data_IF_558741738545
#
_entry.id   IF_558741738545
#
_cell.length_a   1.000
_cell.length_b   1.000
_cell.length_c   1.000
_cell.angle_alpha   90.00
_cell.angle_beta   90.00
_cell.angle_gamma   90.00
#
_symmetry.space_group_name_H-M   'P 1'
#
loop_
_entity.id
_entity.type
_entity.pdbx_description
1 polymer ?
#
# COMPACT_ATOMS: atom_id res chain seq x y z
N UNK A 1 -4.49 -19.83 -76.92
CA UNK A 1 -5.81 -19.42 -75.91
C UNK A 1 -5.72 -19.80 -74.71
N UNK A 2 -4.32 -19.65 -73.81
CA UNK A 2 -4.30 -20.37 -72.60
C UNK A 2 -4.99 -19.62 -71.14
N UNK A 3 -5.89 -20.17 -71.03
CA UNK A 3 -6.58 -19.35 -69.38
C UNK A 3 -5.68 -19.51 -68.56
N UNK A 4 -4.93 -18.32 -67.68
CA UNK A 4 -4.12 -18.98 -66.80
C UNK A 4 -5.58 -18.97 -65.37
N UNK A 5 -5.47 -19.81 -64.62
CA UNK A 5 -6.16 -20.25 -63.71
C UNK A 5 -5.52 -19.52 -62.86
N UNK A 6 -6.34 -18.48 -62.01
CA UNK A 6 -5.60 -17.65 -60.61
C UNK A 6 -6.23 -18.53 -59.71
N UNK A 7 -5.25 -19.04 -58.93
CA UNK A 7 -5.42 -19.70 -57.55
C UNK A 7 -5.73 -19.02 -56.28
N UNK A 8 -7.24 -19.32 -56.15
CA UNK A 8 -7.46 -18.38 -54.84
C UNK A 8 -6.76 -18.79 -53.73
N UNK A 9 -5.69 -18.06 -53.06
CA UNK A 9 -5.06 -17.69 -51.85
C UNK A 9 -6.25 -17.61 -50.83
N UNK A 10 -6.59 -18.51 -50.63
CA UNK A 10 -6.96 -18.31 -48.95
C UNK A 10 -6.50 -18.01 -48.16
N UNK A 11 -5.94 -16.62 -47.75
CA UNK A 11 -5.81 -16.35 -46.71
C UNK A 11 -6.56 -16.81 -45.11
N UNK A 12 -6.05 -17.54 -44.74
CA UNK A 12 -6.54 -18.56 -43.38
C UNK A 12 -6.07 -17.34 -42.43
N UNK A 13 -7.20 -16.43 -42.15
CA UNK A 13 -6.95 -15.60 -41.12
C UNK A 13 -6.52 -16.55 -40.16
N UNK A 14 -5.17 -16.72 -38.96
CA UNK A 14 -5.72 -17.53 -38.03
C UNK A 14 -6.13 -17.12 -37.21
N UNK A 15 -7.27 -16.99 -36.94
CA UNK A 15 -8.13 -16.24 -36.08
C UNK A 15 -7.95 -16.73 -34.47
N UNK A 16 -7.14 -15.83 -33.39
CA UNK A 16 -6.75 -15.94 -32.89
C UNK A 16 -7.45 -16.22 -31.26
N UNK A 17 -7.72 -17.29 -31.16
CA UNK A 17 -9.37 -18.13 -30.36
C UNK A 17 -8.90 -17.78 -28.87
N UNK A 18 -7.71 -16.87 -28.35
CA UNK A 18 -7.23 -16.77 -27.17
C UNK A 18 -7.18 -14.70 -27.39
N UNK A 19 -8.21 -13.99 -26.24
CA UNK A 19 -7.72 -12.67 -25.53
C UNK A 19 -7.49 -12.70 -24.42
N UNK A 20 -6.26 -11.37 -24.85
CA UNK A 20 -5.83 -11.34 -23.06
C UNK A 20 -6.45 -9.86 -22.40
N UNK A 21 -6.74 -9.75 -21.61
CA UNK A 21 -7.44 -8.51 -21.15
C UNK A 21 -6.61 -8.12 -20.02
N UNK A 22 -5.81 -7.07 -19.43
CA UNK A 22 -5.51 -6.25 -20.54
C UNK A 22 -4.40 -7.06 -21.42
N UNK A 23 -4.16 -6.04 -22.60
CA UNK A 23 -3.28 -7.21 -24.08
C UNK A 23 -1.58 -6.25 -23.47
N UNK A 24 -1.02 -5.46 -22.71
CA UNK A 24 -0.40 -5.22 -21.96
C UNK A 24 -0.26 -5.32 -20.55
N UNK A 25 0.55 -6.39 -19.81
CA UNK A 25 0.29 -6.17 -18.60
C UNK A 25 1.23 -5.01 -17.78
N UNK A 26 0.50 -4.35 -16.50
CA UNK A 26 1.46 -3.43 -16.33
C UNK A 26 2.21 -3.92 -15.56
N UNK A 27 3.42 -3.10 -14.70
CA UNK A 27 3.98 -2.80 -13.82
C UNK A 27 3.96 -4.19 -13.15
N UNK A 28 4.64 -5.08 -12.18
CA UNK A 28 4.65 -5.12 -11.34
C UNK A 28 5.95 -4.51 -10.10
N UNK A 29 5.79 -4.11 -8.84
CA UNK A 29 6.19 -3.41 -7.80
C UNK A 29 6.74 -4.08 -6.56
N UNK A 30 7.74 -4.63 -6.98
CA UNK A 30 8.57 -5.52 -5.71
C UNK A 30 8.37 -4.89 -4.35
N UNK A 31 8.50 -3.52 -4.28
CA UNK A 31 8.10 -2.68 -3.27
C UNK A 31 7.04 -2.52 -2.48
N UNK A 32 5.95 -2.24 -3.11
CA UNK A 32 4.06 -2.15 -3.16
C UNK A 32 3.44 -2.84 -3.24
N UNK A 33 3.53 -3.14 -4.41
CA UNK A 33 2.63 -4.46 -5.35
C UNK A 33 3.01 -5.40 -6.14
N UNK A 34 3.18 -6.48 -5.08
CA UNK A 34 4.04 -7.77 -6.00
C UNK A 34 3.00 -8.40 -6.74
N UNK A 35 1.84 -8.37 -6.62
CA UNK A 35 0.73 -9.41 -7.91
C UNK A 35 0.02 -8.35 -8.80
N UNK A 36 -0.36 -8.85 -9.77
CA UNK A 36 -1.35 -8.24 -11.11
C UNK A 36 -1.85 -9.59 -11.65
N UNK A 37 -3.38 -9.38 -11.78
CA UNK A 37 -4.37 -10.50 -12.23
C UNK A 37 -4.31 -9.43 -13.66
N UNK A 38 -4.43 -10.70 -15.02
CA UNK A 38 -5.00 -10.51 -16.13
C UNK A 38 -5.58 -11.34 -16.54
N UNK A 39 -6.64 -11.32 -17.47
CA UNK A 39 -7.91 -11.74 -17.73
C UNK A 39 -7.53 -13.33 -18.93
N UNK A 40 -7.66 -14.24 -18.87
CA UNK A 40 -7.56 -14.74 -20.40
C UNK A 40 -9.20 -15.45 -20.55
N UNK A 41 -9.39 -14.87 -22.15
CA UNK A 41 -10.58 -15.59 -22.57
C UNK A 41 -10.34 -16.30 -23.72
N UNK A 42 -11.41 -17.38 -24.00
CA UNK A 42 -11.09 -17.71 -25.20
C UNK A 42 -12.82 -17.53 -25.89
N UNK A 43 -12.31 -17.06 -27.18
CA UNK A 43 -12.92 -16.05 -27.92
C UNK A 43 -13.87 -17.23 -29.04
N UNK A 44 -13.53 -18.58 -29.11
CA UNK A 44 -13.45 -19.62 -29.71
C UNK A 44 -15.16 -20.14 -29.23
N UNK A 45 -15.84 -20.64 -30.30
CA UNK A 45 -17.57 -20.38 -29.98
C UNK A 45 -17.28 -22.53 -30.00
N UNK A 46 -16.81 -22.75 -30.40
CA UNK A 46 -16.95 -24.10 -31.02
C UNK A 46 -15.88 -25.50 -30.14
N UNK A 47 -14.43 -24.55 -30.10
CA UNK A 47 -13.54 -25.34 -28.96
C UNK A 47 -12.65 -24.84 -27.70
N UNK A 48 -12.55 -25.66 -27.11
CA UNK A 48 -12.72 -25.83 -25.53
C UNK A 48 -10.62 -25.32 -26.08
N UNK A 49 -10.06 -24.60 -24.97
CA UNK A 49 -8.66 -23.82 -25.16
C UNK A 49 -8.03 -24.66 -24.00
N UNK A 50 -6.68 -25.45 -24.22
CA UNK A 50 -6.19 -25.66 -23.20
C UNK A 50 -4.85 -24.66 -23.19
N UNK A 51 -4.43 -23.83 -21.57
CA UNK A 51 -3.60 -23.11 -21.59
C UNK A 51 -2.50 -23.22 -20.92
N UNK A 52 -1.12 -22.53 -20.92
CA UNK A 52 -0.27 -22.69 -20.07
C UNK A 52 0.75 -21.72 -20.29
N UNK A 53 0.73 -20.95 -18.77
CA UNK A 53 1.70 -19.48 -18.91
C UNK A 53 2.95 -20.08 -18.68
N UNK A 54 3.95 -19.35 -18.66
CA UNK A 54 5.33 -20.15 -18.21
C UNK A 54 5.88 -18.60 -18.54
N UNK A 55 6.42 -18.82 -16.95
CA UNK A 55 7.59 -17.97 -16.80
C UNK A 55 9.09 -17.64 -17.22
N UNK A 56 9.55 -16.41 -17.28
CA UNK A 56 10.72 -16.24 -17.75
C UNK A 56 11.72 -17.13 -17.44
N UNK A 57 12.98 -18.07 -17.93
CA UNK A 57 13.93 -18.67 -16.87
C UNK A 57 14.55 -17.52 -15.83
N UNK A 58 14.60 -16.71 -16.01
CA UNK A 58 15.51 -15.76 -15.14
C UNK A 58 14.74 -15.65 -14.50
N UNK A 59 13.30 -16.41 -13.92
CA UNK A 59 12.14 -15.59 -13.24
C UNK A 59 11.32 -16.99 -12.42
N UNK A 60 12.16 -18.10 -12.58
CA UNK A 60 11.53 -19.41 -12.49
C UNK A 60 10.55 -19.56 -11.33
N UNK A 61 11.80 -18.88 -10.30
CA UNK A 61 11.67 -19.60 -9.06
C UNK A 61 11.25 -18.31 -8.38
N UNK A 62 11.01 -16.85 -9.03
CA UNK A 62 10.78 -15.83 -8.40
C UNK A 62 9.44 -14.85 -8.88
N UNK A 63 8.80 -15.35 -9.97
CA UNK A 63 7.02 -15.61 -10.08
C UNK A 63 6.12 -16.62 -10.76
N UNK A 64 5.60 -16.15 -9.74
CA UNK A 64 4.03 -17.43 -9.45
C UNK A 64 3.24 -16.79 -10.92
N UNK A 65 2.61 -17.67 -11.15
CA UNK A 65 1.20 -17.79 -11.98
C UNK A 65 0.45 -18.81 -11.47
N UNK A 66 -1.27 -18.01 -11.25
CA UNK A 66 -2.40 -18.77 -10.31
C UNK A 66 -3.60 -18.49 -11.63
N UNK A 67 -4.19 -19.18 -12.29
CA UNK A 67 -3.51 -20.39 -12.49
C UNK A 67 -2.34 -20.69 -13.72
N UNK A 68 -1.79 -21.38 -13.67
CA UNK A 68 -0.47 -21.79 -14.51
C UNK A 68 -0.54 -22.35 -15.84
N UNK A 69 -1.91 -23.31 -15.38
CA UNK A 69 -2.39 -24.07 -16.75
C UNK A 69 -3.98 -24.08 -16.14
N UNK A 70 -4.75 -24.61 -17.45
CA UNK A 70 -6.05 -24.75 -17.35
C UNK A 70 -6.63 -25.38 -18.56
N UNK A 71 -8.32 -25.39 -18.81
CA UNK A 71 -9.14 -25.51 -19.53
C UNK A 71 -10.15 -24.54 -19.77
N UNK A 72 -10.29 -23.84 -20.62
CA UNK A 72 -11.32 -22.87 -21.49
C UNK A 72 -12.32 -23.40 -22.39
N UNK A 73 -13.57 -23.71 -21.67
CA UNK A 73 -14.59 -23.79 -22.63
C UNK A 73 -14.95 -22.67 -23.81
N UNK A 74 -15.37 -22.43 -24.38
CA UNK A 74 -16.00 -21.74 -25.74
C UNK A 74 -16.57 -20.54 -24.75
N UNK A 75 -16.21 -19.28 -25.15
CA UNK A 75 -16.19 -17.87 -24.27
C UNK A 75 -16.22 -17.85 -22.87
N UNK A 76 -15.50 -18.99 -22.52
CA UNK A 76 -15.24 -18.58 -20.79
C UNK A 76 -13.83 -18.09 -20.76
N UNK A 77 -13.50 -17.29 -19.17
CA UNK A 77 -12.96 -16.73 -18.87
C UNK A 77 -12.22 -17.06 -17.08
N UNK A 78 -10.57 -16.64 -17.36
CA UNK A 78 -10.17 -17.21 -16.33
C UNK A 78 -9.29 -15.79 -15.86
N UNK A 79 -9.57 -15.75 -14.60
CA UNK A 79 -8.16 -14.51 -14.17
C UNK A 79 -6.80 -15.30 -13.65
N UNK A 80 -5.78 -14.76 -14.20
CA UNK A 80 -4.43 -14.83 -14.15
C UNK A 80 -4.06 -14.35 -13.19
N UNK A 81 -3.59 -14.49 -11.89
CA UNK A 81 -2.67 -13.54 -11.02
C UNK A 81 -1.03 -14.29 -11.28
N UNK A 82 -0.20 -13.38 -11.56
CA UNK A 82 1.28 -13.16 -11.45
C UNK A 82 1.67 -12.71 -10.40
N UNK A 83 2.38 -12.93 -9.44
CA UNK A 83 3.01 -12.84 -8.26
C UNK A 83 4.39 -13.47 -8.41
N UNK A 84 5.15 -11.69 -7.97
CA UNK A 84 6.16 -12.22 -6.90
C UNK A 84 6.14 -12.56 -5.50
N UNK A 85 7.57 -13.69 -5.89
CA UNK A 85 7.96 -14.33 -4.53
C UNK A 85 8.43 -13.27 -3.41
N UNK A 86 8.35 -13.66 -1.93
CA UNK A 86 8.78 -12.61 -0.79
C UNK A 86 10.77 -12.71 -1.39
N UNK A 87 10.92 -13.90 -1.57
CA UNK A 87 12.58 -13.97 -2.16
C UNK A 87 12.86 -13.46 -3.12
N UNK A 88 12.16 -13.27 -4.12
CA UNK A 88 12.41 -12.28 -5.26
C UNK A 88 12.69 -10.84 -5.01
N UNK A 89 11.37 -10.41 -4.25
CA UNK A 89 11.15 -8.85 -3.89
C UNK A 89 12.36 -8.79 -3.00
N UNK A 90 12.87 -9.38 -2.14
CA UNK A 90 14.05 -8.68 -1.15
C UNK A 90 15.12 -9.14 -2.10
N UNK A 91 15.14 -9.87 -2.39
CA UNK A 91 16.66 -9.91 -3.75
C UNK A 91 16.78 -8.69 -4.55
N UNK A 92 15.52 -8.28 -5.10
CA UNK A 92 15.66 -7.30 -5.60
C UNK A 92 15.82 -5.66 -5.23
N UNK A 93 15.24 -5.66 -4.16
CA UNK A 93 15.02 -4.42 -3.20
C UNK A 93 16.18 -4.14 -2.13
N UNK A 94 16.91 -5.61 -1.83
CA UNK A 94 18.02 -5.48 -0.79
C UNK A 94 19.14 -5.90 -1.43
N UNK A 95 19.11 -6.52 -2.41
CA UNK A 95 20.78 -6.94 -3.01
C UNK A 95 20.86 -6.44 -3.97
N UNK A 96 20.24 -5.29 -4.98
CA UNK A 96 20.70 -5.13 -6.24
C UNK A 96 22.00 -4.28 -6.26
N UNK A 97 23.36 -4.60 -6.72
CA UNK A 97 24.54 -3.84 -7.16
C UNK A 97 24.39 -2.83 -7.72
N UNK A 98 24.55 -1.46 -7.28
CA UNK A 98 24.54 -0.65 -8.24
C UNK A 98 24.26 1.26 -8.32
N UNK A 99 24.75 2.13 -9.07
CA UNK A 99 24.09 3.45 -9.05
C UNK A 99 23.32 3.44 -9.07
N UNK A 100 22.03 3.05 -9.39
CA UNK A 100 20.71 3.09 -9.80
C UNK A 100 19.77 3.18 -9.15
N UNK A 101 18.75 4.28 -8.55
CA UNK A 101 17.94 4.15 -7.21
C UNK A 101 17.07 2.81 -7.29
N UNK A 102 16.20 3.20 -8.60
CA UNK A 102 14.95 2.79 -8.76
C UNK A 102 15.10 1.95 -10.24
N UNK A 103 15.64 0.56 -10.69
CA UNK A 103 15.48 -0.34 -11.60
C UNK A 103 13.90 -0.76 -11.85
N UNK A 104 13.48 -0.78 -13.62
CA UNK A 104 12.89 -1.24 -14.18
C UNK A 104 13.30 -1.81 -15.11
N UNK A 105 12.93 -3.21 -14.89
CA UNK A 105 13.38 -4.44 -16.25
C UNK A 105 12.44 -5.29 -16.93
N UNK A 106 12.04 -5.18 -18.18
CA UNK A 106 11.18 -5.51 -18.91
C UNK A 106 11.40 -7.32 -18.92
N UNK A 107 10.49 -7.70 -19.26
CA UNK A 107 10.26 -9.08 -19.07
C UNK A 107 9.18 -10.13 -19.85
N UNK A 108 8.87 -11.06 -20.69
CA UNK A 108 8.19 -11.57 -21.19
C UNK A 108 7.44 -12.84 -20.58
N UNK A 109 6.06 -12.90 -20.40
CA UNK A 109 5.93 -14.45 -20.16
C UNK A 109 4.92 -15.10 -21.55
N UNK A 110 5.32 -16.73 -21.49
CA UNK A 110 4.96 -16.98 -22.57
C UNK A 110 3.91 -17.60 -22.28
N UNK A 111 2.10 -17.44 -23.22
CA UNK A 111 1.66 -18.07 -22.91
C UNK A 111 1.37 -19.13 -24.16
N UNK A 112 1.03 -20.16 -23.88
CA UNK A 112 0.95 -21.23 -24.72
C UNK A 112 -0.70 -21.72 -25.02
N UNK A 113 -1.31 -21.93 -25.98
CA UNK A 113 -2.76 -21.83 -26.14
C UNK A 113 -2.46 -23.56 -27.16
N UNK A 114 -3.11 -24.51 -27.03
CA UNK A 114 -3.64 -25.63 -27.82
C UNK A 114 -4.99 -25.78 -28.10
N UNK A 115 -5.93 -25.83 -29.04
CA UNK A 115 -7.43 -25.80 -29.10
C UNK A 115 -7.51 -27.49 -28.81
N UNK A 116 -8.46 -28.32 -27.84
CA UNK A 116 -8.37 -29.68 -27.94
C UNK A 116 -10.33 -29.74 -27.56
N UNK A 117 -10.06 -31.23 -28.64
CA UNK A 117 -11.51 -31.68 -28.72
C UNK A 117 -12.29 -32.39 -27.63
N UNK A 118 -12.98 -31.51 -26.65
CA UNK A 118 -13.41 -32.10 -25.41
C UNK A 118 -12.69 -33.42 -24.58
N UNK A 119 -11.11 -33.78 -24.98
CA UNK A 119 -10.50 -35.01 -24.12
C UNK A 119 -9.75 -33.84 -22.95
N UNK A 120 -9.86 -34.51 -21.86
CA UNK A 120 -9.16 -33.49 -20.58
C UNK A 120 -7.51 -34.01 -21.00
N UNK A 121 -6.81 -35.11 -21.68
CA UNK A 121 -5.31 -35.10 -22.02
C UNK A 121 -5.02 -34.72 -23.18
N UNK A 122 -5.48 -33.16 -23.49
CA UNK A 122 -4.46 -32.94 -24.95
C UNK A 122 -3.15 -33.04 -24.78
N UNK A 123 -2.75 -33.62 -25.75
CA UNK A 123 -1.12 -33.90 -26.37
C UNK A 123 -0.61 -33.21 -26.62
N UNK A 124 0.17 -32.26 -26.01
CA UNK A 124 1.41 -31.23 -26.11
C UNK A 124 2.47 -31.32 -27.07
N UNK A 125 2.62 -32.51 -27.57
CA UNK A 125 3.60 -32.83 -28.37
C UNK A 125 3.08 -33.09 -29.75
N UNK A 126 1.91 -33.44 -29.99
CA UNK A 126 1.42 -33.50 -31.38
C UNK A 126 0.32 -32.18 -31.82
N UNK A 127 -0.15 -31.64 -31.15
CA UNK A 127 -1.46 -30.62 -31.06
C UNK A 127 -0.46 -29.13 -31.70
N UNK A 128 -0.90 -28.69 -32.49
CA UNK A 128 -0.22 -26.95 -32.89
C UNK A 128 -0.48 -25.76 -31.72
N UNK A 129 0.61 -25.64 -31.63
CA UNK A 129 0.49 -24.77 -29.93
C UNK A 129 0.78 -23.12 -30.65
N UNK A 130 -0.25 -22.95 -30.21
CA UNK A 130 -0.50 -21.03 -30.24
C UNK A 130 0.58 -20.84 -29.62
N UNK A 131 1.33 -19.41 -29.63
CA UNK A 131 2.50 -18.93 -28.53
C UNK A 131 2.19 -17.23 -28.57
N UNK A 132 2.07 -16.44 -27.36
CA UNK A 132 1.47 -15.19 -27.35
C UNK A 132 2.63 -15.18 -26.27
N UNK A 133 3.36 -13.92 -26.60
CA UNK A 133 4.37 -13.16 -25.60
C UNK A 133 3.41 -12.10 -24.80
N UNK A 134 3.26 -11.44 -23.78
CA UNK A 134 2.65 -10.75 -22.97
C UNK A 134 3.83 -10.38 -22.22
N UNK A 135 3.88 -9.23 -23.12
CA UNK A 135 4.96 -8.04 -22.21
C UNK A 135 4.69 -7.58 -20.63
N UNK A 136 5.72 -7.41 -19.70
CA UNK A 136 5.40 -6.94 -18.63
C UNK A 136 6.89 -6.19 -17.84
N UNK A 137 6.77 -5.49 -17.13
CA UNK A 137 8.03 -4.71 -15.96
C UNK A 137 8.04 -5.51 -14.76
N UNK A 138 8.88 -5.01 -13.89
CA UNK A 138 9.34 -5.25 -12.48
C UNK A 138 9.75 -4.35 -12.24
N UNK A 139 9.38 -3.43 -11.46
CA UNK A 139 10.08 -2.15 -11.13
C UNK A 139 10.49 -2.60 -9.44
N UNK A 140 11.93 -2.10 -8.97
CA UNK A 140 12.08 -2.16 -7.29
C UNK A 140 13.01 -1.23 -7.54
N UNK A 141 12.78 -0.30 -6.47
CA UNK A 141 13.70 0.23 -5.49
C UNK A 141 14.89 0.08 -4.62
N UNK A 142 15.69 0.28 -4.71
CA UNK A 142 16.82 -0.41 -3.60
C UNK A 142 16.88 0.42 -2.51
N UNK A 143 16.56 -0.70 -1.48
CA UNK A 143 16.56 -0.50 -0.32
C UNK A 143 17.68 0.16 0.72
N UNK A 144 18.85 -0.32 0.10
CA UNK A 144 20.19 -0.23 0.71
C UNK A 144 20.35 1.01 0.81
N UNK A 145 19.71 2.01 -0.33
CA UNK A 145 19.95 3.42 -0.74
C UNK A 145 18.71 4.18 -0.09
N UNK A 146 17.77 3.67 0.82
CA UNK A 146 16.77 4.32 1.54
C UNK A 146 17.15 4.07 3.58
N UNK A 147 17.79 3.01 3.17
CA UNK A 147 17.87 2.64 5.24
C UNK A 147 19.28 2.70 5.04
N UNK A 148 20.01 2.88 4.91
CA UNK A 148 21.71 3.40 5.22
C UNK A 148 22.32 4.22 5.91
N UNK A 149 23.01 3.68 7.29
CA UNK A 149 23.51 3.83 8.26
C UNK A 149 23.14 3.56 9.77
N UNK A 150 23.80 3.44 10.72
CA UNK A 150 23.23 3.58 11.86
C UNK A 150 24.43 5.06 12.00
N UNK A 151 23.36 6.11 12.36
CA UNK A 151 23.58 7.69 12.76
C UNK A 151 23.25 7.88 13.73
N UNK A 152 23.85 8.90 14.57
CA UNK A 152 23.25 9.16 15.90
C UNK A 152 21.78 9.21 15.99
N UNK A 153 21.37 9.11 17.11
CA UNK A 153 20.16 9.14 17.26
C UNK A 153 19.41 10.09 16.58
N UNK A 154 18.21 10.55 16.11
CA UNK A 154 17.54 11.11 15.34
C UNK A 154 16.36 11.59 16.38
N UNK A 155 16.91 12.31 17.38
CA UNK A 155 15.64 12.99 18.54
C UNK A 155 14.51 13.81 17.68
N UNK A 156 13.73 14.02 18.23
CA UNK A 156 12.43 14.35 17.32
C UNK A 156 12.22 15.66 18.14
N UNK A 157 11.47 16.57 18.17
CA UNK A 157 11.04 17.80 18.44
C UNK A 157 9.35 17.23 18.55
N UNK A 158 8.78 17.23 19.78
CA UNK A 158 7.63 16.78 19.75
C UNK A 158 6.41 17.52 20.47
N UNK A 159 5.46 17.94 19.72
CA UNK A 159 4.67 18.83 20.63
C UNK A 159 3.34 18.57 20.39
N UNK A 160 2.24 18.22 21.53
CA UNK A 160 2.56 18.22 22.79
C UNK A 160 3.15 17.04 23.44
N UNK A 161 4.09 16.93 24.77
CA UNK A 161 4.53 16.15 24.98
C UNK A 161 3.69 15.11 25.71
N UNK A 162 2.80 15.22 25.73
CA UNK A 162 1.24 14.57 26.14
C UNK A 162 -0.41 14.62 25.66
N UNK A 163 -0.50 13.51 24.70
CA UNK A 163 -1.60 13.67 23.83
C UNK A 163 -2.76 13.70 25.38
N UNK A 164 -3.98 15.07 25.35
CA UNK A 164 -4.78 15.30 25.98
C UNK A 164 -6.50 14.85 25.20
N UNK A 165 -6.91 14.05 25.90
CA UNK A 165 -8.14 13.76 25.42
C UNK A 165 -9.03 14.34 26.46
N UNK A 166 -10.01 15.86 25.79
CA UNK A 166 -10.89 15.97 26.51
C UNK A 166 -12.22 15.58 26.58
N UNK A 167 -13.11 15.45 27.53
CA UNK A 167 -14.53 14.79 27.21
C UNK A 167 -15.46 15.91 27.91
N UNK A 168 -16.53 16.07 27.71
CA UNK A 168 -17.12 17.46 28.88
C UNK A 168 -18.62 16.64 28.61
N UNK A 169 -19.16 16.09 29.71
CA UNK A 169 -20.06 15.25 30.12
C UNK A 169 -21.32 16.78 30.53
N UNK A 170 -22.60 16.81 29.47
CA UNK A 170 -23.40 17.36 30.00
C UNK A 170 -24.61 17.08 31.14
N UNK A 171 -24.75 17.63 31.96
CA UNK A 171 -24.80 17.04 33.12
C UNK A 171 -26.56 17.16 32.91
N UNK A 172 -27.25 17.74 32.03
CA UNK A 172 -28.72 18.22 31.52
C UNK A 172 -28.85 16.58 30.95
N UNK A 173 -28.06 16.32 29.94
CA UNK A 173 -28.67 15.36 28.73
C UNK A 173 -28.03 14.01 29.35
N UNK A 174 -27.09 14.12 30.83
CA UNK A 174 -25.91 13.10 30.47
C UNK A 174 -25.47 12.25 29.34
N UNK A 175 -25.00 13.28 28.43
CA UNK A 175 -24.84 12.82 27.39
C UNK A 175 -23.04 13.67 26.67
N UNK A 176 -22.23 13.11 26.62
CA UNK A 176 -21.10 13.76 26.17
C UNK A 176 -20.99 15.17 25.12
N UNK A 177 -21.00 15.72 25.28
CA UNK A 177 -20.65 16.85 24.11
C UNK A 177 -19.43 17.94 23.98
N UNK A 178 -18.75 17.98 22.92
CA UNK A 178 -17.34 18.43 22.54
C UNK A 178 -16.60 17.18 22.89
N UNK A 179 -16.50 15.53 21.93
CA UNK A 179 -15.74 14.98 22.27
C UNK A 179 -14.15 15.58 21.58
N UNK A 180 -12.88 16.05 22.41
CA UNK A 180 -12.04 16.06 22.13
C UNK A 180 -11.20 14.85 21.50
N UNK A 181 -12.07 14.01 20.24
CA UNK A 181 -11.65 13.00 19.64
C UNK A 181 -10.61 12.70 19.21
N UNK A 182 -10.44 13.85 18.76
CA UNK A 182 -8.59 13.95 18.07
C UNK A 182 -7.56 15.06 18.97
N UNK A 183 -6.25 14.37 19.45
CA UNK A 183 -5.24 15.72 19.53
C UNK A 183 -4.49 15.97 18.16
N UNK A 184 -3.92 16.81 18.07
CA UNK A 184 -2.78 17.02 16.84
C UNK A 184 -1.68 16.94 17.74
N UNK A 185 -0.61 16.53 17.12
CA UNK A 185 0.72 15.95 17.96
C UNK A 185 1.63 16.95 16.45
N UNK A 186 2.30 18.02 16.54
CA UNK A 186 3.32 18.51 15.94
C UNK A 186 4.78 17.62 16.21
N UNK A 187 5.02 17.08 15.18
CA UNK A 187 6.54 16.55 15.05
C UNK A 187 7.40 17.60 14.09
N UNK A 188 8.51 18.21 14.59
CA UNK A 188 9.30 18.42 13.68
C UNK A 188 10.49 18.05 13.53
N UNK A 189 11.43 17.87 12.71
CA UNK A 189 13.02 17.54 12.18
C UNK A 189 13.85 18.68 12.41
N UNK A 190 14.69 18.84 13.40
CA UNK A 190 15.72 19.68 13.73
C UNK A 190 17.10 19.34 13.19
N UNK A 191 17.13 17.97 12.52
CA UNK A 191 18.28 17.83 12.11
C UNK A 191 18.97 18.11 10.63
N UNK A 192 19.80 18.23 10.29
CA UNK A 192 20.19 18.85 8.36
C UNK A 192 19.44 17.61 7.59
N UNK A 193 19.20 16.75 7.90
CA UNK A 193 19.14 15.51 7.34
C UNK A 193 17.46 14.76 7.23
N UNK A 194 17.01 14.33 5.83
CA UNK A 194 15.73 14.00 6.19
C UNK A 194 15.23 12.94 7.28
N UNK A 195 14.20 12.95 8.62
CA UNK A 195 14.20 11.91 8.94
C UNK A 195 12.75 10.83 8.93
N UNK A 196 12.58 10.17 8.58
CA UNK A 196 11.43 8.54 8.70
C UNK A 196 10.97 8.86 10.33
N UNK A 197 9.82 8.71 9.97
CA UNK A 197 9.15 8.68 11.70
C UNK A 197 7.62 7.99 11.25
N UNK A 198 7.40 6.93 12.25
CA UNK A 198 6.54 6.15 11.97
C UNK A 198 5.86 6.07 13.34
N UNK A 199 4.23 5.93 13.60
CA UNK A 199 3.30 6.54 14.78
C UNK A 199 2.75 5.30 15.08
N UNK A 200 2.77 4.00 16.56
CA UNK A 200 2.37 3.23 16.11
C UNK A 200 1.74 3.64 18.18
N UNK A 201 0.97 2.69 18.24
CA UNK A 201 0.43 2.30 19.54
C UNK A 201 -0.28 1.06 20.11
N UNK A 202 0.14 1.05 21.54
CA UNK A 202 -0.50 -0.57 21.94
C UNK A 202 -1.41 -0.78 21.43
N UNK A 203 -2.40 -0.14 21.61
CA UNK A 203 -4.05 -0.35 21.38
C UNK A 203 -4.44 0.25 20.03
N UNK A 204 -4.17 -0.21 18.84
CA UNK A 204 -4.23 0.08 17.33
C UNK A 204 -6.12 0.04 17.61
N UNK A 205 -6.86 -0.51 18.14
CA UNK A 205 -8.57 -0.81 17.86
C UNK A 205 -8.93 0.85 18.13
N UNK A 206 -8.11 1.17 19.18
CA UNK A 206 -8.60 2.55 20.31
C UNK A 206 -8.28 3.89 19.14
N UNK A 207 -7.31 3.64 18.62
CA UNK A 207 -6.98 5.15 17.97
C UNK A 207 -6.30 4.88 16.35
N UNK A 208 -7.39 5.94 15.56
CA UNK A 208 -6.83 6.16 14.28
C UNK A 208 -6.03 7.39 14.06
N UNK A 209 -4.46 7.16 13.29
CA UNK A 209 -3.41 7.87 13.70
C UNK A 209 -3.49 8.04 12.24
N UNK A 210 -3.41 9.59 11.52
CA UNK A 210 -3.09 10.15 10.02
C UNK A 210 -2.27 11.23 10.05
N UNK A 211 -1.29 11.30 9.38
CA UNK A 211 -0.67 9.68 8.69
C UNK A 211 0.04 9.25 10.16
N UNK A 212 -0.33 7.40 9.54
CA UNK A 212 0.58 6.82 10.45
C UNK A 212 2.57 7.00 9.94
N UNK A 213 2.76 7.39 8.97
CA UNK A 213 3.98 7.77 8.66
C UNK A 213 4.16 8.55 7.76
N UNK A 214 5.57 9.24 8.07
CA UNK A 214 5.50 10.54 7.47
C UNK A 214 7.15 10.70 7.19
N UNK A 215 8.05 11.39 6.51
CA UNK A 215 9.52 11.70 5.82
C UNK A 215 9.51 12.92 5.80
N UNK A 216 9.88 13.44 7.04
CA UNK A 216 10.03 14.81 7.50
C UNK A 216 11.76 15.56 6.70
N UNK A 217 11.47 16.78 6.05
CA UNK A 217 12.65 17.35 5.30
C UNK A 217 13.29 17.93 6.63
N UNK A 218 14.84 18.51 5.93
CA UNK A 218 15.68 18.75 7.10
C UNK A 218 14.56 19.79 7.66
N UNK A 219 14.86 20.60 8.93
CA UNK A 219 13.97 21.75 9.39
C UNK A 219 12.00 21.60 9.18
N UNK A 220 11.92 20.42 8.51
CA UNK A 220 10.33 20.48 8.34
C UNK A 220 9.95 20.21 9.51
N UNK A 221 8.35 20.64 9.44
CA UNK A 221 7.53 19.72 10.36
C UNK A 221 6.37 19.27 9.79
N UNK A 222 4.91 18.74 10.42
CA UNK A 222 4.19 18.00 10.60
C UNK A 222 3.39 17.51 11.42
N UNK A 223 2.11 18.03 11.21
CA UNK A 223 0.81 17.59 12.14
C UNK A 223 0.77 16.16 12.26
N UNK A 224 -0.03 15.75 13.08
CA UNK A 224 -0.29 14.04 13.13
C UNK A 224 -1.48 14.26 13.97
N UNK A 225 -2.34 14.00 12.97
CA UNK A 225 -3.71 13.62 14.00
C UNK A 225 -4.01 12.47 14.63
N UNK A 226 -4.38 12.27 16.33
CA UNK A 226 -3.97 10.74 16.87
C UNK A 226 -5.45 10.87 17.47
N UNK A 227 -6.66 10.51 16.60
CA UNK A 227 -8.24 9.97 17.06
C UNK A 227 -8.65 9.26 17.72
N UNK A 228 -9.37 8.87 18.86
CA UNK A 228 -10.19 8.19 19.48
C UNK A 228 -10.78 7.31 18.38
N UNK A 229 -11.07 6.18 17.73
CA UNK A 229 -12.32 5.02 17.19
C UNK A 229 -13.51 5.27 18.06
N UNK A 230 -14.76 5.21 16.75
CA UNK A 230 -15.84 4.94 17.37
C UNK A 230 -16.84 4.35 18.21
N UNK A 231 -15.76 3.24 18.21
CA UNK A 231 -16.24 1.81 19.46
C UNK A 231 -15.59 2.20 20.89
N UNK A 232 -14.29 2.62 20.66
CA UNK A 232 -13.84 2.74 21.93
C UNK A 232 -14.52 4.02 22.97
N UNK A 233 -14.94 5.44 21.33
CA UNK A 233 -15.57 6.40 22.39
C UNK A 233 -16.86 6.30 23.22
N UNK A 234 -17.73 5.06 22.73
CA UNK A 234 -18.93 4.57 23.16
C UNK A 234 -18.71 3.68 24.65
N UNK A 235 -17.38 2.94 24.14
CA UNK A 235 -16.70 2.53 25.59
C UNK A 235 -16.24 3.09 27.12
N UNK A 236 -15.83 4.31 26.67
CA UNK A 236 -14.57 5.49 27.17
C UNK A 236 -15.82 5.75 28.88
N UNK A 237 -16.99 5.69 28.56
CA UNK A 237 -18.09 6.04 29.52
C UNK A 237 -17.91 4.77 31.14
N UNK A 238 -17.69 3.66 30.26
CA UNK A 238 -17.61 2.56 31.22
C UNK A 238 -16.14 2.52 32.11
N UNK A 239 -15.30 3.09 31.06
CA UNK A 239 -14.03 3.32 32.27
C UNK A 239 -13.64 4.61 33.11
N UNK A 240 -14.63 5.63 33.38
CA UNK A 240 -14.77 6.80 33.79
C UNK A 240 -15.21 6.26 35.10
N UNK A 241 -16.44 5.04 35.47
CA UNK A 241 -17.50 4.93 36.23
C UNK A 241 -16.26 3.78 36.73
N UNK A 242 -15.52 3.06 36.22
CA UNK A 242 -14.73 1.92 37.23
C UNK A 242 -13.08 2.47 37.42
N UNK A 243 -12.69 3.65 37.55
CA UNK A 243 -11.49 4.08 38.16
C UNK A 243 -10.44 3.54 37.32
N UNK A 244 -10.63 2.47 36.49
CA UNK A 244 -9.73 2.10 35.37
C UNK A 244 -8.90 3.61 34.80
N UNK A 245 -7.78 3.82 34.74
CA UNK A 245 -7.07 5.13 34.44
C UNK A 245 -6.61 4.10 33.47
N UNK A 246 -6.47 4.30 32.05
CA UNK A 246 -6.34 3.82 30.54
C UNK A 246 -4.67 4.92 30.81
N UNK A 247 -3.74 4.00 30.84
CA UNK A 247 -2.54 4.33 30.59
C UNK A 247 -1.87 3.99 29.41
N UNK A 248 -2.39 4.74 28.24
CA UNK A 248 -2.24 4.52 26.51
C UNK A 248 -0.76 5.34 26.36
N UNK A 249 -0.06 5.32 25.60
CA UNK A 249 1.11 6.21 25.06
C UNK A 249 0.75 5.57 23.74
N UNK A 250 1.31 6.58 22.94
CA UNK A 250 1.61 6.86 21.43
C UNK A 250 3.21 6.33 21.64
N UNK A 251 3.83 5.75 20.50
CA UNK A 251 5.18 5.16 20.26
C UNK A 251 5.56 5.95 19.18
N UNK A 252 6.61 6.83 19.10
CA UNK A 252 7.24 7.54 17.67
C UNK A 252 8.12 6.59 17.53
N UNK A 253 8.68 6.17 16.69
CA UNK A 253 9.58 5.94 15.87
C UNK A 253 9.97 6.38 15.08
N UNK A 254 11.97 7.01 15.13
CA UNK A 254 12.29 7.86 13.99
C UNK A 254 13.60 7.26 13.18
N UNK A 255 14.08 7.29 12.53
CA UNK A 255 15.14 6.76 11.49
C UNK A 255 15.57 8.61 10.72
N UNK A 256 17.23 8.22 10.65
CA UNK A 256 17.71 9.15 9.65
C UNK A 256 17.57 8.72 8.51
N UNK A 257 17.31 9.70 7.32
CA UNK A 257 17.17 8.84 6.00
C UNK A 257 17.97 9.83 4.77
N UNK A 258 19.23 9.56 5.20
CA UNK A 258 20.20 10.33 4.89
C UNK A 258 20.07 10.88 3.04
N UNK A 259 19.50 9.72 2.59
CA UNK A 259 19.54 10.00 1.13
C UNK A 259 18.27 10.20 0.38
N UNK A 260 17.52 10.10 1.03
CA UNK A 260 16.07 10.38 0.60
C UNK A 260 15.69 11.13 -0.67
N UNK A 261 16.45 12.28 0.28
CA UNK A 261 15.77 13.83 -0.46
C UNK A 261 16.74 13.77 -1.64
N UNK A 262 18.40 13.16 -2.00
CA UNK A 262 18.79 12.72 -2.91
C UNK A 262 18.20 11.84 -4.03
N UNK A 263 17.87 10.57 -3.54
CA UNK A 263 16.91 9.56 -4.14
C UNK A 263 15.81 10.56 -4.84
N UNK A 264 15.13 10.88 -3.86
CA UNK A 264 14.04 12.11 -4.58
C UNK A 264 13.84 12.61 -5.91
N UNK A 265 15.35 13.29 -5.29
CA UNK A 265 15.14 14.37 -6.63
C UNK A 265 16.02 14.02 -7.79
N UNK A 266 16.84 12.63 -7.78
CA UNK A 266 17.90 11.93 -8.76
C UNK A 266 16.40 10.94 -9.17
N UNK A 267 15.38 10.31 -8.84
CA UNK A 267 14.84 9.19 -9.64
C UNK A 267 13.67 10.09 -9.98
N UNK A 268 13.33 10.07 -11.06
CA UNK A 268 12.32 10.57 -11.95
C UNK A 268 11.11 9.25 -12.65
N UNK A 269 11.19 8.39 -11.93
CA UNK A 269 10.81 6.98 -11.80
C UNK A 269 9.73 6.72 -10.33
N UNK A 270 10.11 7.87 -9.47
CA UNK A 270 9.05 7.82 -8.02
C UNK A 270 8.59 9.17 -7.68
N UNK A 271 7.47 9.38 -7.30
CA UNK A 271 7.43 10.42 -6.53
C UNK A 271 7.61 10.06 -5.20
N UNK A 272 7.86 11.19 -4.40
CA UNK A 272 8.45 11.17 -2.99
C UNK A 272 7.46 10.12 -2.27
N UNK A 273 6.11 10.40 -2.13
CA UNK A 273 5.22 9.78 -1.45
C UNK A 273 5.19 8.20 -1.92
N UNK A 274 5.68 7.83 -3.23
CA UNK A 274 5.77 6.49 -3.20
C UNK A 274 6.97 6.30 -2.63
N UNK A 275 7.88 6.74 -2.37
CA UNK A 275 9.02 6.46 -1.74
C UNK A 275 9.01 6.38 -0.73
N UNK A 276 7.99 7.15 0.31
CA UNK A 276 7.81 7.40 1.66
C UNK A 276 7.06 5.79 2.18
N UNK A 277 6.54 5.74 1.16
CA UNK A 277 5.43 4.23 1.49
C UNK A 277 6.18 3.01 1.16
N UNK A 278 7.02 2.76 0.17
CA UNK A 278 8.41 2.05 -0.04
C UNK A 278 9.28 1.78 1.34
N UNK A 279 9.42 3.09 2.03
CA UNK A 279 9.75 3.07 3.47
C UNK A 279 9.13 2.43 4.26
N UNK A 280 8.07 2.74 4.64
CA UNK A 280 7.37 2.14 5.68
C UNK A 280 7.17 0.79 5.77
N UNK A 281 6.76 -0.09 4.40
CA UNK A 281 6.97 -1.24 4.05
C UNK A 281 7.97 -1.92 4.10
N UNK A 282 9.01 -0.90 4.12
CA UNK A 282 10.44 -1.80 4.44
C UNK A 282 11.08 -1.53 6.25
N UNK A 283 10.16 -0.79 6.83
CA UNK A 283 10.32 -0.49 8.19
C UNK A 283 11.25 -1.22 9.40
N UNK A 284 10.22 -2.79 9.51
CA UNK A 284 10.80 -3.97 9.41
C UNK A 284 12.54 -4.32 9.50
N UNK A 285 12.53 -3.51 8.09
CA UNK A 285 14.40 -4.09 7.76
C UNK A 285 15.27 -3.00 8.46
N UNK A 286 14.97 -2.17 8.95
CA UNK A 286 15.20 -0.56 9.59
C UNK A 286 16.50 -1.67 10.73
N UNK A 287 17.13 -1.52 11.32
CA UNK A 287 18.64 -1.57 12.58
C UNK A 287 17.39 -1.40 13.92
N UNK A 288 17.25 -1.90 14.47
CA UNK A 288 17.10 -1.46 15.72
C UNK A 288 17.92 -0.33 16.42
N UNK A 289 19.02 -0.50 16.40
CA UNK A 289 20.16 0.67 16.64
C UNK A 289 20.08 1.73 15.88
N UNK A 290 19.36 1.80 14.51
CA UNK A 290 19.08 2.95 14.21
C UNK A 290 17.68 4.12 14.26
N UNK A 291 16.99 2.82 15.21
CA UNK A 291 15.46 3.84 15.65
C UNK A 291 15.54 4.31 16.68
N UNK A 292 15.62 5.79 16.57
CA UNK A 292 14.92 6.63 18.24
C UNK A 292 13.70 6.06 18.52
N UNK A 293 13.00 5.92 19.32
CA UNK A 293 12.02 5.60 20.42
C UNK A 293 11.08 6.56 21.75
N UNK A 294 10.74 7.58 21.04
CA UNK A 294 10.27 8.65 21.77
C UNK A 294 8.51 8.04 21.91
N UNK A 295 8.03 8.15 23.52
CA UNK A 295 6.89 7.68 23.95
C UNK A 295 6.18 8.89 24.29
N UNK A 296 5.01 9.51 23.97
CA UNK A 296 3.80 10.14 24.14
C UNK A 296 2.46 9.83 24.87
N UNK A 297 2.70 10.46 26.37
CA UNK A 297 1.52 9.66 27.13
C UNK A 297 0.59 9.97 27.02
N UNK A 298 -0.60 9.07 26.80
CA UNK A 298 -1.99 9.57 26.22
C UNK A 298 -3.04 9.96 27.69
N UNK A 299 -3.45 11.13 27.88
CA UNK A 299 -4.48 11.33 29.31
C UNK A 299 -5.42 11.64 28.65
N UNK A 300 -6.59 11.31 29.76
CA UNK A 300 -7.97 11.15 29.64
C UNK A 300 -8.71 12.42 30.84
N UNK A 301 -9.01 13.15 30.20
CA UNK A 301 -9.70 14.39 30.79
C UNK A 301 -11.23 14.31 31.13
N UNK A 302 -11.78 13.98 32.12
CA UNK A 302 -13.29 13.91 32.37
C UNK A 302 -13.78 14.99 32.63
N UNK A 303 -14.46 16.41 32.13
CA UNK A 303 -14.88 17.38 33.19
C UNK A 303 -16.67 17.45 33.03
N UNK A 304 -17.10 17.40 34.29
CA UNK A 304 -18.91 18.28 34.13
C UNK A 304 -18.90 19.24 33.92
N UNK A 305 -19.80 19.87 32.61
CA UNK A 305 -20.37 21.17 32.62
C UNK A 305 -21.31 21.52 34.03
N UNK A 306 -21.31 22.17 34.85
CA UNK A 306 -22.19 22.74 36.34
C UNK A 306 -22.82 23.66 35.02
N UNK A 307 -24.25 23.16 35.68
CA UNK A 307 -25.89 23.73 35.22
C UNK A 307 -25.91 25.10 35.16
N UNK A 308 -24.77 25.92 35.41
CA UNK A 308 -25.07 27.15 35.08
C UNK A 308 -24.57 27.58 33.35
N UNK A 309 -25.28 28.35 33.08
CA UNK A 309 -25.57 29.30 32.22
C UNK A 309 -27.26 28.99 30.97
N UNK A 310 -28.01 29.03 31.80
CA UNK A 310 -29.39 29.53 31.48
C UNK A 310 -30.11 30.17 31.31
N UNK A 311 -29.46 30.77 32.14
CA UNK A 311 -30.05 32.62 32.54
C UNK A 311 -29.69 33.23 31.75
N UNK A 312 -30.58 34.33 30.89
CA UNK A 312 -30.97 35.37 30.42
C UNK A 312 -30.36 35.72 29.33
N UNK A 313 -31.29 34.64 28.35
CA UNK A 313 -31.48 35.53 26.74
C UNK A 313 -33.31 36.22 27.13
N UNK A 314 -33.10 37.01 27.64
CA UNK A 314 -34.64 37.52 27.72
C UNK A 314 -34.88 38.55 28.48
N UNK A 315 -34.29 39.39 28.93
CA UNK A 315 -34.52 41.49 29.42
C UNK A 315 -34.31 41.96 28.16
N UNK A 316 -35.37 42.46 27.05
CA UNK A 316 -35.27 43.34 26.25
C UNK A 316 -34.86 44.86 27.19
N UNK A 317 -33.91 45.12 26.77
CA UNK A 317 -34.09 46.66 27.26
C UNK A 317 -35.10 47.59 26.45
N UNK A 318 -35.15 48.09 26.70
CA UNK A 318 -36.89 49.31 26.33
C UNK A 318 -36.05 50.24 26.40
N UNK A 319 -35.43 51.48 25.13
CA UNK A 319 -34.70 52.67 25.05
C UNK A 319 -36.36 53.54 25.52
N UNK A 320 -35.65 54.53 26.65
CA UNK A 320 -37.30 55.52 26.64
C UNK A 320 -36.73 56.77 25.69
N UNK A 321 -37.73 57.42 24.87
CA UNK A 321 -37.16 58.58 24.32
C UNK A 321 -36.92 59.47 24.71
#
# INVERSE_FOLDING_TARGET
MSSLAANPQEDTETDSSVEVDPPVLSELDANLCRAQSFTLRNTSSTHCLHFKVRTPKTLWHGLLATPNRGCLRPHESVAVVLELTCAEADRRTLHTPGAVATAVRAYKLMLQTVAASDTADADWAAAVVQSVLLPFAIKATSLARLLLTPMAPARLFLEPHRLCFSFTLDEDSLQFRDFGNACLLEVSNPHSTAVAVKFKTLCPTRYSIAPPFVVLPPGGARSVVIALTRATRDRLYVYEKSQLRLRDCLRVESALVPYYAAHAARDGRRCPNELATILDAAWRHVPDAAVTVDYVPCDFVFSILPLSSRGDVGRAVACPA
#
